data_IF_066213344146
#
_entry.id   IF_066213344146
#
_cell.length_a   1.000
_cell.length_b   1.000
_cell.length_c   1.000
_cell.angle_alpha   90.00
_cell.angle_beta   90.00
_cell.angle_gamma   90.00
#
_symmetry.space_group_name_H-M   'P 1'
#
loop_
_entity.id
_entity.type
_entity.pdbx_description
1 polymer ?
#
# COMPACT_ATOMS: atom_id res chain seq x y z
N UNK A 1 -10.78 -4.40 0.51
CA UNK A 1 -10.95 -5.59 1.13
C UNK A 1 -10.25 -5.86 2.28
N UNK A 2 -10.70 -6.73 3.69
CA UNK A 2 -9.32 -6.89 4.55
C UNK A 2 -8.87 -7.63 3.98
N UNK A 3 -7.05 -7.67 4.00
CA UNK A 3 -5.68 -8.58 3.92
C UNK A 3 -6.21 -9.89 4.82
N UNK A 4 -6.16 -10.25 6.34
CA UNK A 4 -6.36 -10.79 6.47
C UNK A 4 -8.14 -12.16 6.27
N UNK A 5 -8.73 -11.57 5.56
CA UNK A 5 -9.54 -12.34 5.20
C UNK A 5 -9.38 -13.23 3.80
N UNK A 6 -8.09 -12.82 3.06
CA UNK A 6 -7.84 -13.92 2.07
C UNK A 6 -6.67 -14.87 2.03
N UNK A 7 -6.90 -15.73 1.67
CA UNK A 7 -6.18 -16.62 2.21
C UNK A 7 -4.64 -17.00 1.68
N UNK A 8 -3.46 -17.56 2.02
CA UNK A 8 -2.66 -17.44 1.27
C UNK A 8 -2.41 -18.48 0.72
N UNK A 9 -1.31 -17.73 -0.67
CA UNK A 9 -1.63 -18.58 -1.66
C UNK A 9 -0.24 -18.97 -2.06
N UNK A 10 0.39 -19.72 -2.87
CA UNK A 10 2.03 -20.41 -2.78
C UNK A 10 2.49 -19.25 -4.04
N UNK A 11 3.72 -18.60 -3.84
CA UNK A 11 4.54 -17.43 -4.68
C UNK A 11 4.11 -16.29 -4.59
N UNK A 12 4.50 -15.69 -5.31
CA UNK A 12 4.50 -14.14 -5.76
C UNK A 12 3.09 -14.72 -6.75
N UNK A 13 2.15 -13.28 -6.64
CA UNK A 13 1.26 -13.39 -7.79
C UNK A 13 1.87 -12.91 -9.22
N UNK A 14 1.35 -13.58 -10.19
CA UNK A 14 2.09 -13.74 -11.46
C UNK A 14 3.29 -14.19 -11.60
N UNK A 15 3.81 -15.24 -11.02
CA UNK A 15 4.76 -16.27 -11.11
C UNK A 15 5.99 -15.44 -10.22
N UNK A 16 6.83 -16.26 -10.09
CA UNK A 16 8.20 -16.61 -9.22
C UNK A 16 8.13 -16.76 -8.14
N UNK A 17 9.67 -16.70 -7.48
CA UNK A 17 9.70 -16.67 -5.65
C UNK A 17 8.35 -17.68 -5.30
N UNK A 18 8.56 -19.04 -5.84
CA UNK A 18 7.55 -20.19 -5.28
C UNK A 18 7.90 -20.49 -3.60
N UNK A 19 8.70 -20.40 -3.78
CA UNK A 19 9.39 -20.29 -2.04
C UNK A 19 8.68 -19.52 -1.09
N UNK A 20 8.13 -18.15 -1.16
CA UNK A 20 7.29 -16.86 -0.16
C UNK A 20 5.75 -17.61 -0.60
N UNK A 21 4.59 -17.27 0.45
CA UNK A 21 3.28 -16.88 0.21
C UNK A 21 2.77 -15.42 0.08
N UNK A 22 1.63 -15.28 -0.93
CA UNK A 22 1.15 -14.23 -1.10
C UNK A 22 -0.17 -14.15 -0.51
N UNK A 23 -0.64 -12.94 -0.61
CA UNK A 23 -2.03 -12.87 -0.60
C UNK A 23 -2.41 -11.45 -2.02
N UNK A 24 -3.28 -12.17 -2.84
CA UNK A 24 -3.17 -10.77 -4.12
C UNK A 24 -4.38 -9.82 -3.45
N UNK A 25 -4.26 -8.43 -3.48
CA UNK A 25 -4.96 -7.46 -3.30
C UNK A 25 -5.73 -6.65 -4.22
N UNK A 26 -5.29 -6.63 -5.44
CA UNK A 26 -5.21 -6.25 -6.64
C UNK A 26 -3.99 -6.37 -7.68
N UNK A 27 -4.61 -6.19 -8.74
CA UNK A 27 -4.05 -6.78 -10.12
C UNK A 27 -4.35 -6.03 -11.30
N UNK A 28 -3.74 -5.51 -12.12
CA UNK A 28 -3.96 -5.23 -13.39
C UNK A 28 -4.10 -6.30 -14.42
N UNK A 29 -4.74 -6.52 -15.38
CA UNK A 29 -4.14 -8.21 -16.53
C UNK A 29 -3.95 -7.19 -17.19
N UNK A 30 -3.81 -5.92 -17.80
CA UNK A 30 -3.53 -5.19 -19.21
C UNK A 30 -1.74 -4.77 -18.87
N UNK A 31 -1.02 -4.75 -17.64
CA UNK A 31 0.41 -4.65 -17.55
C UNK A 31 0.92 -5.80 -16.84
N UNK A 32 -0.13 -6.20 -15.62
CA UNK A 32 0.38 -7.77 -14.65
C UNK A 32 0.93 -7.14 -13.99
N UNK A 33 0.46 -5.83 -13.76
CA UNK A 33 0.48 -4.97 -12.13
C UNK A 33 0.11 -5.93 -11.01
N UNK A 34 0.74 -5.57 -9.76
CA UNK A 34 -0.31 -6.01 -8.78
C UNK A 34 0.38 -5.59 -7.36
N UNK A 35 -0.59 -5.54 -6.53
CA UNK A 35 -0.54 -5.45 -4.88
C UNK A 35 -0.89 -6.61 -4.10
N UNK A 36 0.21 -6.79 -3.41
CA UNK A 36 -0.06 -8.28 -2.75
C UNK A 36 0.79 -8.06 -1.19
N UNK A 37 0.01 -8.80 -0.31
CA UNK A 37 0.83 -9.16 1.38
C UNK A 37 1.42 -10.38 0.89
N UNK A 38 2.84 -10.26 0.94
CA UNK A 38 3.86 -11.07 0.88
C UNK A 38 4.91 -11.83 2.10
N UNK A 39 4.60 -12.85 2.21
CA UNK A 39 5.35 -13.49 3.63
C UNK A 39 6.54 -14.53 3.01
N UNK A 40 7.51 -13.54 3.94
CA UNK A 40 9.08 -14.91 3.74
C UNK A 40 8.76 -15.55 5.37
N UNK A 41 8.95 -16.92 4.44
CA UNK A 41 9.40 -17.84 5.94
C UNK A 41 10.40 -17.65 7.03
N UNK A 42 10.30 -18.16 8.18
CA UNK A 42 11.67 -17.77 9.00
C UNK A 42 12.61 -18.72 8.23
N UNK A 43 14.27 -18.72 8.12
CA UNK A 43 14.80 -19.10 7.62
C UNK A 43 15.35 -18.39 6.18
N UNK A 44 14.47 -18.23 5.25
CA UNK A 44 13.94 -17.79 3.53
C UNK A 44 15.58 -17.04 3.81
N UNK A 45 16.35 -17.21 2.76
CA UNK A 45 17.46 -17.23 1.81
C UNK A 45 17.51 -17.12 0.15
N UNK A 46 18.40 -16.44 -0.23
CA UNK A 46 19.03 -16.28 -1.66
C UNK A 46 20.24 -15.81 -1.68
N UNK A 47 21.54 -16.72 -1.63
CA UNK A 47 22.73 -16.41 -1.58
C UNK A 47 23.23 -16.37 -3.05
N UNK A 48 22.41 -16.11 -3.70
CA UNK A 48 22.85 -16.28 -5.65
C UNK A 48 22.43 -14.88 -6.28
N UNK A 49 23.11 -14.38 -6.87
CA UNK A 49 22.48 -13.13 -7.27
C UNK A 49 21.07 -13.22 -8.17
N UNK A 50 20.21 -12.26 -7.66
CA UNK A 50 19.12 -12.14 -8.74
C UNK A 50 18.62 -10.80 -8.70
N UNK A 51 17.94 -10.83 -9.71
CA UNK A 51 16.75 -9.64 -9.92
C UNK A 51 15.46 -9.89 -10.26
N UNK A 52 14.91 -8.66 -10.30
CA UNK A 52 13.21 -8.67 -11.08
C UNK A 52 13.28 -8.34 -11.99
N UNK A 53 12.15 -8.47 -13.07
CA UNK A 53 12.46 -8.31 -14.53
C UNK A 53 11.23 -6.85 -14.53
N UNK A 54 10.43 -6.32 -13.29
CA UNK A 54 9.95 -5.45 -13.15
C UNK A 54 9.92 -4.71 -12.05
N UNK A 55 9.42 -3.67 -11.93
CA UNK A 55 9.94 -2.72 -10.88
C UNK A 55 9.54 -3.45 -8.98
N UNK A 56 9.90 -3.39 -8.10
CA UNK A 56 9.10 -4.07 -6.71
C UNK A 56 9.48 -2.94 -5.97
N UNK A 57 8.27 -2.32 -5.34
CA UNK A 57 8.15 -1.30 -4.25
C UNK A 57 7.79 -2.35 -2.89
N UNK A 58 8.43 -2.04 -1.54
CA UNK A 58 7.52 -2.68 -0.58
C UNK A 58 7.26 -1.77 0.62
N UNK A 59 6.49 -2.20 1.54
CA UNK A 59 6.59 -1.27 3.11
C UNK A 59 6.64 -3.20 3.77
N UNK A 60 7.19 -3.07 5.15
CA UNK A 60 7.52 -4.53 5.87
C UNK A 60 6.67 -4.20 7.01
N UNK A 61 5.56 -4.63 6.90
CA UNK A 61 4.43 -4.85 8.13
C UNK A 61 4.46 -5.33 9.11
N UNK A 62 5.81 -6.54 9.31
CA UNK A 62 6.03 -7.49 10.57
C UNK A 62 7.12 -8.16 9.80
N UNK A 63 7.85 -8.35 11.00
CA UNK A 63 9.31 -9.15 11.10
C UNK A 63 10.37 -8.03 10.45
N UNK A 64 11.28 -8.88 9.67
CA UNK A 64 12.52 -7.82 9.05
C UNK A 64 12.96 -9.01 7.85
N UNK A 65 13.33 -8.23 6.70
CA UNK A 65 13.90 -8.75 5.59
C UNK A 65 15.50 -8.14 5.52
N UNK A 66 16.51 -8.77 5.25
CA UNK A 66 17.81 -8.33 4.93
C UNK A 66 18.06 -8.47 3.39
N UNK A 67 18.50 -7.37 3.02
CA UNK A 67 19.07 -7.44 1.29
C UNK A 67 20.48 -6.79 1.26
N UNK A 68 21.68 -7.16 0.75
CA UNK A 68 22.94 -7.02 0.73
C UNK A 68 23.30 -6.42 2.09
N UNK A 69 23.26 -6.81 3.13
CA UNK A 69 23.75 -6.56 4.82
C UNK A 69 22.98 -5.37 5.31
N UNK A 70 21.66 -4.58 4.40
CA UNK A 70 20.75 -3.73 5.23
C UNK A 70 19.55 -4.37 5.31
N UNK A 71 19.18 -4.64 6.68
CA UNK A 71 17.78 -4.66 7.23
C UNK A 71 16.87 -3.50 6.94
N UNK A 72 15.69 -4.24 6.72
CA UNK A 72 14.61 -3.70 6.61
C UNK A 72 13.60 -4.09 7.53
N UNK A 73 13.05 -3.54 8.48
CA UNK A 73 12.66 -3.47 9.88
C UNK A 73 10.96 -3.09 9.66
N UNK A 74 10.45 -3.40 10.39
CA UNK A 74 9.03 -2.76 10.16
C UNK A 74 8.45 -1.88 10.12
N UNK A 75 7.99 -1.06 9.09
CA UNK A 75 7.93 0.10 8.53
C UNK A 75 9.07 0.87 7.22
N UNK A 76 10.31 0.27 7.19
CA UNK A 76 10.87 0.66 6.53
C UNK A 76 10.39 0.24 5.31
N UNK A 77 10.39 1.02 4.14
CA UNK A 77 10.24 1.06 2.57
C UNK A 77 11.50 1.15 1.79
N UNK A 78 11.31 0.61 0.29
CA UNK A 78 11.90 0.36 -0.91
C UNK A 78 11.19 0.66 -1.77
N UNK A 79 12.26 1.23 -2.73
CA UNK A 79 11.48 0.74 -4.50
C UNK A 79 12.90 0.25 -4.86
N UNK A 80 12.58 -0.40 -5.48
CA UNK A 80 13.56 -1.31 -6.20
C UNK A 80 13.50 -1.72 -8.00
N UNK A 81 14.16 -0.87 -8.51
CA UNK A 81 13.44 -0.60 -9.78
C UNK A 81 14.43 -1.77 -10.61
N UNK A 82 13.33 -2.35 -11.81
CA UNK A 82 13.79 -3.65 -12.68
C UNK A 82 14.94 -3.81 -12.68
N UNK A 83 15.84 -4.76 -12.44
CA UNK A 83 17.26 -4.93 -13.02
C UNK A 83 17.84 -4.99 -11.73
N UNK A 84 17.76 -3.97 -10.54
CA UNK A 84 18.20 -3.76 -9.21
C UNK A 84 18.77 -5.72 -8.87
N UNK A 85 20.17 -5.55 -8.34
CA UNK A 85 20.53 -7.20 -8.45
C UNK A 85 20.81 -6.81 -6.94
N UNK A 86 19.93 -8.21 -6.19
CA UNK A 86 20.25 -8.57 -5.01
C UNK A 86 21.07 -9.33 -4.92
N UNK A 87 22.50 -9.32 -4.31
CA UNK A 87 23.37 -10.30 -4.65
C UNK A 87 23.23 -11.62 -2.93
N UNK A 88 22.50 -10.95 -1.99
CA UNK A 88 21.69 -11.64 -1.49
C UNK A 88 20.54 -10.94 -0.48
N UNK A 89 20.01 -11.98 -0.08
CA UNK A 89 18.55 -11.86 0.33
C UNK A 89 17.96 -12.73 1.40
N UNK A 90 17.50 -12.58 2.99
CA UNK A 90 17.59 -13.54 3.62
C UNK A 90 16.34 -12.73 4.68
N UNK A 91 15.25 -13.67 5.48
CA UNK A 91 14.67 -13.38 6.23
C UNK A 91 15.03 -14.57 7.36
N UNK A 92 15.41 -14.21 8.59
CA UNK A 92 15.91 -15.08 9.47
C UNK A 92 14.48 -15.68 10.01
N UNK A 93 14.17 -14.51 10.33
CA UNK A 93 13.07 -14.66 11.54
C UNK A 93 12.02 -14.70 10.77
N UNK A 94 11.87 -14.52 9.47
CA UNK A 94 10.12 -14.08 8.72
C UNK A 94 9.72 -12.99 8.59
N UNK A 95 9.29 -12.34 7.66
CA UNK A 95 8.79 -10.71 7.18
C UNK A 95 7.51 -11.39 6.83
N UNK A 96 6.76 -9.80 7.04
CA UNK A 96 5.09 -9.61 5.99
C UNK A 96 5.70 -8.62 5.69
N UNK A 97 5.42 -8.44 4.20
CA UNK A 97 5.44 -7.11 3.20
C UNK A 97 4.32 -6.63 3.02
N UNK A 98 3.82 -5.30 2.55
CA UNK A 98 3.20 -5.05 1.73
C UNK A 98 3.92 -4.61 0.46
N UNK A 99 3.60 -5.44 -0.42
CA UNK A 99 4.44 -5.64 -1.66
C UNK A 99 4.06 -5.02 -3.27
N UNK A 100 4.31 -4.40 -4.13
CA UNK A 100 3.60 -3.37 -5.63
C UNK A 100 4.54 -4.07 -6.33
N UNK A 101 4.45 -4.63 -7.35
CA UNK A 101 4.87 -5.12 -8.62
C UNK A 101 4.45 -4.61 -9.30
N UNK A 102 5.03 -3.68 -10.55
CA UNK A 102 4.82 -2.80 -11.99
C UNK A 102 4.59 -3.81 -13.06
N UNK A 103 4.56 -5.05 -12.90
CA UNK A 103 4.35 -5.94 -13.94
C UNK A 103 4.70 -7.30 -13.74
N UNK A 104 5.23 -8.55 -14.59
CA UNK A 104 4.97 -9.89 -14.06
C UNK A 104 6.46 -9.97 -13.19
N UNK A 105 6.54 -10.40 -11.77
CA UNK A 105 7.88 -10.65 -11.03
C UNK A 105 8.40 -11.80 -11.64
N UNK A 106 8.99 -12.05 -12.45
CA UNK A 106 10.04 -12.69 -13.39
C UNK A 106 11.00 -12.37 -12.49
N UNK A 107 11.57 -13.69 -12.12
CA UNK A 107 12.85 -13.97 -11.41
C UNK A 107 14.01 -13.80 -12.09
N UNK A 108 14.70 -12.96 -12.61
CA UNK A 108 16.36 -13.20 -13.32
C UNK A 108 17.63 -13.63 -12.58
N UNK A 109 18.11 -14.75 -12.99
CA UNK A 109 19.72 -15.18 -11.98
C UNK A 109 20.34 -14.05 -12.69
N UNK A 110 21.79 -14.31 -11.64
CA UNK A 110 23.04 -13.96 -12.19
C UNK A 110 22.47 -11.66 -12.28
N UNK A 111 23.83 -11.19 -12.80
CA UNK A 111 23.67 -9.23 -12.76
C UNK A 111 23.43 -8.93 -14.31
N UNK A 112 22.39 -8.24 -14.26
CA UNK A 112 22.08 -7.43 -15.16
C UNK A 112 22.46 -6.71 -15.63
N UNK A 113 22.66 -6.07 -16.96
CA UNK A 113 23.49 -4.87 -17.01
C UNK A 113 22.85 -3.81 -17.63
N UNK A 114 21.38 -3.55 -18.36
CA UNK A 114 21.40 -2.35 -19.26
C UNK A 114 19.86 -1.79 -18.58
N UNK A 115 18.90 -2.45 -17.80
CA UNK A 115 17.60 -2.17 -17.68
C UNK A 115 17.57 -1.27 -16.31
N UNK A 116 18.68 -1.20 -15.35
CA UNK A 116 18.80 -0.56 -14.39
C UNK A 116 18.64 0.84 -14.19
N UNK A 117 17.46 1.39 -14.20
CA UNK A 117 17.75 2.73 -13.63
C UNK A 117 18.03 3.68 -12.33
N UNK A 118 18.83 4.16 -11.65
CA UNK A 118 19.32 4.44 -10.54
C UNK A 118 18.62 5.51 -10.37
N UNK A 119 17.80 6.63 -11.06
CA UNK A 119 17.09 7.40 -10.64
C UNK A 119 15.79 7.28 -9.87
N UNK A 120 15.48 5.60 -10.12
CA UNK A 120 14.09 5.26 -9.62
C UNK A 120 14.83 4.62 -8.53
N UNK A 121 15.80 4.10 -7.92
CA UNK A 121 16.19 3.84 -6.57
C UNK A 121 16.09 4.63 -5.62
N UNK A 122 15.19 3.85 -4.56
CA UNK A 122 14.87 4.17 -3.36
C UNK A 122 15.65 3.16 -2.28
N UNK A 123 16.77 2.58 -1.61
CA UNK A 123 17.09 1.50 -1.39
C UNK A 123 16.48 1.54 0.05
N UNK A 124 16.58 2.66 0.81
CA UNK A 124 15.85 2.27 2.03
C UNK A 124 15.73 3.64 2.78
N UNK A 125 13.98 3.93 2.97
CA UNK A 125 13.55 4.90 4.02
C UNK A 125 13.25 4.12 5.73
N UNK A 126 13.19 4.71 6.67
CA UNK A 126 13.44 4.57 7.96
C UNK A 126 11.61 5.69 7.77
N UNK A 127 11.00 5.59 8.02
CA UNK A 127 9.76 6.43 8.32
C UNK A 127 9.75 7.29 9.78
N UNK A 128 10.16 6.00 11.03
CA UNK A 128 10.68 6.23 12.37
C UNK A 128 11.11 7.42 12.59
N UNK A 129 12.35 7.78 11.87
CA UNK A 129 12.91 8.96 11.46
C UNK A 129 12.73 10.23 11.38
N UNK A 130 11.36 9.96 10.64
CA UNK A 130 11.39 11.25 9.95
C UNK A 130 9.73 12.01 10.61
N UNK A 131 10.05 13.15 10.79
CA UNK A 131 8.78 14.51 11.09
C UNK A 131 7.92 13.94 9.95
N UNK A 132 6.40 13.99 10.71
CA UNK A 132 4.78 14.19 9.71
C UNK A 132 4.96 15.93 9.01
N UNK A 133 4.85 15.87 8.14
CA UNK A 133 4.50 17.44 7.58
C UNK A 133 3.31 17.18 7.18
N UNK A 134 2.52 18.39 7.60
CA UNK A 134 1.20 18.83 7.28
C UNK A 134 0.99 20.07 6.52
N UNK A 135 2.11 20.35 5.97
CA UNK A 135 2.40 21.24 4.80
C UNK A 135 2.21 20.59 3.67
N UNK A 136 2.03 19.19 3.42
CA UNK A 136 2.18 18.74 2.50
C UNK A 136 0.88 17.72 1.99
N UNK A 137 -0.19 18.14 2.59
CA UNK A 137 -1.58 18.12 2.85
C UNK A 137 -2.45 19.83 2.48
N UNK A 138 -3.47 18.83 1.46
CA UNK A 138 -4.58 19.91 1.30
C UNK A 138 -5.42 20.44 2.17
N UNK A 139 -5.55 21.95 2.26
CA UNK A 139 -6.15 22.34 3.29
C UNK A 139 -7.28 22.23 3.74
N UNK A 140 -7.90 21.52 2.77
CA UNK A 140 -9.66 21.19 2.86
C UNK A 140 -10.12 19.96 3.30
N UNK A 141 -9.14 18.93 3.62
CA UNK A 141 -9.02 18.04 4.60
C UNK A 141 -8.82 18.36 6.39
N UNK A 142 -9.16 17.16 6.68
CA UNK A 142 -9.12 17.58 8.30
C UNK A 142 -7.53 17.90 8.79
N UNK A 143 -7.73 18.89 9.65
CA UNK A 143 -7.07 19.67 10.66
C UNK A 143 -6.26 17.99 11.74
N UNK A 144 -5.00 18.38 11.82
CA UNK A 144 -4.08 17.58 12.08
C UNK A 144 -3.44 16.36 11.75
N UNK A 145 -4.30 16.50 10.20
CA UNK A 145 -3.30 15.48 8.99
C UNK A 145 -2.26 16.08 8.73
N UNK A 146 -1.59 14.93 8.87
CA UNK A 146 -0.05 14.60 8.36
C UNK A 146 0.69 13.88 7.05
N UNK A 147 1.78 13.99 6.61
CA UNK A 147 2.46 13.29 5.79
C UNK A 147 3.86 13.07 5.84
N UNK A 148 4.13 11.56 5.28
CA UNK A 148 5.63 11.44 5.71
C UNK A 148 5.91 10.96 4.21
N UNK A 149 6.54 11.80 3.22
CA UNK A 149 6.66 11.09 2.24
C UNK A 149 7.81 10.10 1.77
N UNK A 150 7.82 8.75 1.12
CA UNK A 150 8.26 7.84 1.19
C UNK A 150 9.46 8.08 -0.47
N UNK A 151 8.47 8.00 -1.53
CA UNK A 151 8.83 8.18 -2.43
C UNK A 151 8.14 9.18 -3.30
N UNK A 152 9.20 9.96 -4.48
CA UNK A 152 8.19 10.52 -5.78
C UNK A 152 9.28 10.05 -6.78
N UNK A 153 8.10 9.26 -7.75
CA UNK A 153 8.96 9.29 -8.60
C UNK A 153 9.48 10.55 -9.76
N UNK A 154 10.93 10.49 -10.35
CA UNK A 154 11.22 11.66 -10.98
C UNK A 154 10.65 12.16 -12.87
N UNK A 155 9.93 10.48 -13.01
CA UNK A 155 9.60 11.00 -14.26
C UNK A 155 7.93 11.29 -14.02
N UNK A 156 7.34 10.11 -13.49
CA UNK A 156 5.93 10.08 -13.77
C UNK A 156 5.18 11.21 -12.71
N UNK A 157 5.65 11.59 -11.96
CA UNK A 157 5.32 12.22 -10.38
C UNK A 157 4.48 11.38 -9.62
N UNK A 158 4.50 10.08 -9.29
CA UNK A 158 3.65 9.57 -8.89
C UNK A 158 4.74 9.41 -7.30
N UNK A 159 3.55 9.49 -6.34
CA UNK A 159 3.68 9.67 -5.20
C UNK A 159 3.74 8.50 -4.17
N UNK A 160 4.54 7.94 -2.97
CA UNK A 160 4.40 6.77 -2.16
C UNK A 160 4.40 7.63 -0.95
N UNK A 161 3.78 7.64 0.46
CA UNK A 161 3.91 8.54 1.45
C UNK A 161 3.19 7.43 2.69
N UNK A 162 3.18 7.50 3.81
CA UNK A 162 2.75 7.54 5.13
C UNK A 162 1.53 8.37 5.18
N UNK A 163 0.24 8.42 5.43
CA UNK A 163 -0.73 9.36 5.64
C UNK A 163 -1.12 9.02 7.46
N UNK A 164 -1.33 9.53 8.44
CA UNK A 164 -1.84 9.84 9.59
C UNK A 164 -3.01 11.21 9.65
N UNK A 165 -4.15 10.69 10.59
CA UNK A 165 -4.92 11.47 11.09
C UNK A 165 -5.08 11.50 12.44
N UNK A 166 -5.24 12.41 13.15
CA UNK A 166 -5.64 12.41 14.56
C UNK A 166 -7.24 11.61 14.76
N UNK A 167 -7.36 11.44 16.11
CA UNK A 167 -8.90 11.38 15.76
C UNK A 167 -9.60 12.56 15.72
N UNK A 168 -10.54 12.69 14.91
CA UNK A 168 -11.30 13.70 14.87
C UNK A 168 -12.92 13.36 14.02
N UNK A 169 -14.11 13.90 15.37
CA UNK A 169 -15.43 13.86 15.37
C UNK A 169 -16.09 14.84 14.25
N UNK A 170 -16.70 14.67 13.42
CA UNK A 170 -17.86 14.95 12.36
C UNK A 170 -19.51 14.76 13.51
N UNK A 171 -20.12 16.44 13.34
CA UNK A 171 -21.56 16.25 14.41
C UNK A 171 -22.33 15.04 13.47
N UNK A 172 -23.33 14.64 13.95
CA UNK A 172 -23.79 14.11 13.27
C UNK A 172 -24.78 14.66 12.53
N UNK A 173 -25.17 13.99 11.26
CA UNK A 173 -25.64 14.72 9.98
C UNK A 173 -24.79 16.35 9.47
N UNK A 174 -23.88 16.15 9.92
CA UNK A 174 -22.85 16.82 8.85
C UNK A 174 -22.65 16.25 7.59
N UNK A 175 -22.87 17.39 6.31
CA UNK A 175 -22.88 17.10 4.85
C UNK A 175 -21.07 17.54 4.68
N UNK A 176 -20.81 16.39 3.85
CA UNK A 176 -18.90 16.59 3.70
C UNK A 176 -18.66 16.52 2.16
N UNK A 177 -17.81 16.88 1.46
CA UNK A 177 -18.05 17.03 0.17
C UNK A 177 -16.94 15.58 -0.31
N UNK A 178 -17.59 14.93 -1.41
CA UNK A 178 -16.37 13.84 -1.70
C UNK A 178 -15.73 14.39 -2.33
N UNK A 179 -14.77 13.53 -2.99
CA UNK A 179 -13.51 14.10 -3.35
C UNK A 179 -13.25 13.17 -4.57
N UNK A 180 -12.47 13.10 -5.81
CA UNK A 180 -11.83 12.35 -6.61
C UNK A 180 -10.43 12.63 -7.18
N UNK A 181 -9.87 11.92 -7.58
CA UNK A 181 -8.41 12.18 -7.95
C UNK A 181 -7.75 11.99 -9.76
N UNK A 182 -7.20 12.78 -10.33
CA UNK A 182 -6.88 12.26 -11.99
C UNK A 182 -6.00 10.99 -12.24
N UNK A 183 -5.64 10.45 -11.09
CA UNK A 183 -4.74 9.24 -10.95
C UNK A 183 -5.80 8.45 -10.19
N UNK A 184 -4.58 6.77 -10.26
CA UNK A 184 -5.10 5.89 -9.35
C UNK A 184 -4.82 5.61 -7.65
N UNK A 185 -5.46 5.97 -7.25
CA UNK A 185 -4.97 5.77 -5.82
C UNK A 185 -5.04 4.68 -4.87
N UNK A 186 -3.95 3.91 -4.29
CA UNK A 186 -4.28 2.86 -3.36
C UNK A 186 -3.73 3.47 -2.02
N UNK A 187 -5.21 2.80 -0.96
CA UNK A 187 -4.81 2.91 0.39
C UNK A 187 -4.63 1.31 1.02
N UNK A 188 -3.90 1.55 1.65
CA UNK A 188 -3.92 0.30 2.74
C UNK A 188 -3.42 0.78 4.41
N UNK A 189 -4.46 0.25 5.04
CA UNK A 189 -4.46 0.73 6.77
C UNK A 189 -3.59 0.24 7.64
N UNK A 190 -2.39 0.63 8.24
CA UNK A 190 -1.37 -0.12 8.69
C UNK A 190 -1.87 -0.22 10.52
N UNK A 191 -2.21 1.21 10.95
CA UNK A 191 -3.50 1.22 12.29
C UNK A 191 -4.51 1.91 12.07
N UNK A 192 -5.57 1.82 12.76
CA UNK A 192 -6.22 2.70 13.41
C UNK A 192 -7.58 2.58 12.63
N UNK A 193 -8.57 2.83 12.20
CA UNK A 193 -9.84 2.92 11.96
C UNK A 193 -9.93 4.41 10.71
N UNK A 194 -10.25 3.78 8.90
CA UNK A 194 -10.55 4.67 8.30
C UNK A 194 -12.03 4.70 7.94
N UNK A 195 -13.51 5.19 8.47
CA UNK A 195 -14.47 5.65 8.00
C UNK A 195 -15.14 5.72 6.97
N UNK A 196 -14.70 5.28 5.50
CA UNK A 196 -16.07 5.32 4.82
C UNK A 196 -17.61 5.92 4.79
N UNK A 197 -18.14 6.71 4.47
CA UNK A 197 -19.54 6.93 4.75
C UNK A 197 -20.46 6.15 4.29
N UNK A 198 -19.96 5.63 3.21
CA UNK A 198 -20.78 4.84 2.29
C UNK A 198 -20.67 3.77 2.16
N UNK A 199 -19.48 3.25 2.44
CA UNK A 199 -19.11 1.50 2.35
C UNK A 199 -18.40 0.87 3.42
N UNK A 200 -18.50 1.59 4.50
CA UNK A 200 -17.96 0.58 5.37
C UNK A 200 -16.52 1.29 6.36
N UNK A 201 -16.14 0.15 7.55
CA UNK A 201 -14.81 0.80 7.98
C UNK A 201 -13.71 0.17 7.27
N UNK A 202 -12.68 0.92 7.04
CA UNK A 202 -11.33 -0.38 6.65
C UNK A 202 -10.02 0.08 8.52
N UNK A 203 -10.16 -0.85 8.85
CA UNK A 203 -9.31 -1.49 9.65
C UNK A 203 -7.62 -1.77 9.65
N UNK A 204 -7.35 -2.05 9.82
CA UNK A 204 -5.52 -2.45 10.21
C UNK A 204 -5.75 -3.64 9.01
N UNK A 205 -4.75 -3.79 7.92
CA UNK A 205 -5.24 -4.46 6.94
C UNK A 205 -6.05 -4.41 5.53
N UNK A 206 -7.30 -3.33 6.21
CA UNK A 206 -8.25 -3.21 5.04
C UNK A 206 -7.54 -2.06 4.16
N UNK A 207 -7.69 -2.88 2.55
CA UNK A 207 -7.33 -2.25 1.17
C UNK A 207 -8.23 -1.72 0.58
N UNK A 208 -8.01 -0.39 -0.26
CA UNK A 208 -8.91 0.22 -1.15
C UNK A 208 -7.94 0.39 -2.43
N UNK A 209 -8.55 0.11 -3.61
CA UNK A 209 -8.06 0.68 -4.49
C UNK A 209 -9.47 1.81 -5.77
N UNK A 210 -8.66 3.09 -6.09
CA UNK A 210 -9.54 4.18 -6.21
C UNK A 210 -9.20 4.17 -7.72
N UNK A 211 -10.14 3.90 -9.13
CA UNK A 211 -9.95 4.13 -10.10
C UNK A 211 -9.71 6.01 -10.10
N UNK A 212 -9.12 6.31 -11.32
CA UNK A 212 -8.89 8.11 -11.96
C UNK A 212 -10.82 8.00 -11.95
N UNK A 213 -10.71 10.00 -11.47
CA UNK A 213 -12.26 10.30 -11.84
C UNK A 213 -13.44 9.75 -11.03
N UNK A 214 -12.85 8.53 -10.43
CA UNK A 214 -14.17 8.02 -9.41
C UNK A 214 -14.19 8.91 -7.83
N UNK A 215 -15.30 9.59 -7.90
CA UNK A 215 -15.79 10.09 -6.42
C UNK A 215 -15.73 9.05 -5.12
N UNK A 216 -15.27 9.58 -4.58
CA UNK A 216 -15.27 8.49 -3.04
C UNK A 216 -15.48 9.12 -2.27
N UNK A 217 -15.39 8.92 -0.80
CA UNK A 217 -15.82 9.60 0.33
C UNK A 217 -17.20 10.24 0.61
N UNK A 218 -18.01 10.87 1.68
CA UNK A 218 -16.92 11.55 2.66
C UNK A 218 -16.09 10.32 3.72
N UNK A 219 -14.97 10.51 4.95
CA UNK A 219 -14.33 10.03 5.01
C UNK A 219 -14.14 10.17 6.16
N UNK A 220 -13.24 9.62 7.78
CA UNK A 220 -13.22 10.25 8.77
C UNK A 220 -12.80 9.26 9.92
N UNK A 221 -12.40 9.85 11.13
CA UNK A 221 -11.85 8.77 12.54
C UNK A 221 -12.19 9.36 13.16
N UNK A 222 -12.85 7.99 13.95
CA UNK A 222 -12.99 8.39 15.47
C UNK A 222 -11.66 8.00 16.49
N UNK A 223 -10.52 6.94 16.28
CA UNK A 223 -9.75 6.88 16.49
C UNK A 223 -8.31 7.07 16.24
N UNK A 224 -8.07 7.77 14.98
CA UNK A 224 -6.86 7.61 14.22
C UNK A 224 -6.57 6.89 13.25
N UNK A 225 -5.76 7.15 12.38
CA UNK A 225 -5.43 6.70 11.41
C UNK A 225 -3.82 6.91 11.00
N UNK A 226 -3.26 5.64 10.41
CA UNK A 226 -1.74 5.50 10.07
C UNK A 226 -2.32 4.71 8.81
N UNK A 227 -2.13 5.54 7.03
CA UNK A 227 -2.34 4.85 5.95
C UNK A 227 -0.63 4.55 5.24
N UNK A 228 -0.75 3.69 4.45
CA UNK A 228 0.08 3.58 3.54
C UNK A 228 -0.69 4.02 2.23
N UNK A 229 -0.01 5.27 1.81
CA UNK A 229 -1.21 5.10 0.47
C UNK A 229 -0.16 5.96 -0.67
N UNK A 230 -0.47 5.09 -1.98
CA UNK A 230 0.37 4.92 -3.29
C UNK A 230 -0.57 5.70 -4.76
N UNK A 231 0.07 6.74 -5.19
CA UNK A 231 -0.73 7.40 -6.78
C UNK A 231 -0.10 6.69 -8.11
N UNK A 232 -0.81 6.13 -8.81
CA UNK A 232 -0.22 5.78 -9.77
C UNK A 232 -0.74 6.36 -10.96
N UNK A 233 0.47 6.64 -12.27
CA UNK A 233 -0.26 7.73 -13.59
C UNK A 233 -0.09 8.85 -12.68
N UNK A 234 0.81 9.55 -11.41
CA UNK A 234 0.74 10.73 -11.59
C UNK A 234 0.69 10.96 -9.85
N UNK A 235 0.92 12.89 -9.73
CA UNK A 235 1.09 13.00 -8.62
C UNK A 235 -0.77 13.16 -7.54
N UNK A 236 -0.11 12.87 -6.45
CA UNK A 236 -1.69 13.15 -5.76
C UNK A 236 -2.55 14.71 -6.01
N UNK A 237 -3.72 14.53 -6.42
CA UNK A 237 -4.22 15.81 -6.86
C UNK A 237 -5.56 15.49 -6.65
N UNK A 238 -6.31 16.37 -5.47
CA UNK A 238 -7.86 16.11 -4.48
C UNK A 238 -8.45 16.72 -5.39
N UNK A 239 -9.52 16.68 -6.28
CA UNK A 239 -10.77 17.58 -6.58
C UNK A 239 -12.22 17.27 -6.15
N UNK A 240 -12.45 18.53 -4.85
CA UNK A 240 -13.83 18.23 -4.25
C UNK A 240 -15.01 18.53 -5.34
N UNK A 241 -15.94 18.05 -4.44
CA UNK A 241 -17.36 17.79 -4.96
C UNK A 241 -17.98 19.09 -4.51
N UNK A 242 -18.71 20.19 -5.69
CA UNK A 242 -19.45 21.08 -4.95
C UNK A 242 -20.43 20.34 -4.02
N UNK A 243 -20.88 19.60 -4.52
CA UNK A 243 -22.03 18.68 -3.81
C UNK A 243 -21.62 18.21 -2.18
N UNK A 244 -22.01 18.03 -1.28
CA UNK A 244 -21.95 17.42 -0.30
C UNK A 244 -22.65 16.42 0.12
N UNK A 245 -22.04 15.29 0.26
CA UNK A 245 -23.33 13.95 1.00
C UNK A 245 -23.17 14.02 2.62
N UNK A 246 -24.14 13.18 2.77
CA UNK A 246 -24.31 13.18 4.76
C UNK A 246 -23.33 12.06 5.20
N UNK A 247 -22.15 12.25 6.32
CA UNK A 247 -21.45 11.32 6.88
C UNK A 247 -22.47 10.47 7.87
N UNK A 248 -22.03 9.03 7.94
CA UNK A 248 -22.52 8.89 8.88
C UNK A 248 -21.03 7.73 9.87
N UNK A 249 -21.15 7.26 11.17
CA UNK A 249 -20.16 6.97 11.83
C UNK A 249 -20.49 4.99 11.74
N UNK A 250 -21.67 5.02 11.01
CA UNK A 250 -22.05 3.75 11.38
C UNK A 250 -22.34 2.88 9.86
N UNK A 251 -21.71 3.52 9.21
CA UNK A 251 -22.00 3.37 7.85
C UNK A 251 -22.38 2.01 7.78
N UNK A 252 -23.24 0.87 6.87
CA UNK A 252 -23.49 -0.43 6.05
C UNK A 252 -22.26 -0.99 5.42
N UNK A 253 -21.60 -2.03 5.75
CA UNK A 253 -20.65 -2.70 5.19
C UNK A 253 -20.97 -2.78 3.86
N UNK A 254 -20.66 -2.27 2.75
CA UNK A 254 -20.49 -1.81 1.22
C UNK A 254 -19.69 -2.14 0.38
N UNK A 255 -18.97 -3.21 0.48
CA UNK A 255 -17.22 -3.07 -0.37
C UNK A 255 -17.53 -3.66 -1.63
N UNK A 256 -16.84 -3.27 -2.64
CA UNK A 256 -17.43 -2.72 -4.40
C UNK A 256 -15.78 -3.64 -4.32
N UNK A 257 -16.32 -4.73 -4.98
CA UNK A 257 -15.24 -5.89 -4.94
C UNK A 257 -14.85 -6.34 -6.46
N UNK A 258 -13.99 -6.77 -6.94
CA UNK A 258 -14.05 -7.75 -8.10
C UNK A 258 -14.42 -8.67 -7.64
N UNK A 259 -14.49 -10.08 -9.02
CA UNK A 259 -15.60 -11.03 -8.87
C UNK A 259 -14.58 -11.69 -7.73
N UNK A 260 -12.78 -12.36 -8.12
CA UNK A 260 -12.03 -12.77 -6.89
C UNK A 260 -11.85 -12.58 -5.46
N UNK A 261 -12.22 -11.54 -5.17
CA UNK A 261 -12.19 -10.95 -3.58
C UNK A 261 -13.87 -10.95 -3.07
N UNK A 262 -15.39 -11.35 -4.16
CA UNK A 262 -16.24 -11.43 -2.82
C UNK A 262 -16.97 -12.23 -2.58
N UNK A 263 -15.56 -13.19 -2.18
CA UNK A 263 -15.88 -14.26 -1.30
C UNK A 263 -15.24 -13.89 -0.11
N UNK A 264 -14.76 -12.82 -0.06
CA UNK A 264 -14.23 -12.29 1.34
C UNK A 264 -13.89 -10.82 1.51
N UNK A 265 -15.47 -10.51 1.45
CA UNK A 265 -16.11 -9.21 1.41
C UNK A 265 -16.80 -8.97 2.59
N UNK A 266 -16.53 -10.13 3.56
CA UNK A 266 -17.44 -9.67 4.51
C UNK A 266 -16.73 -8.91 5.33
N UNK A 267 -17.06 -8.09 6.75
CA UNK A 267 -16.72 -7.51 7.65
C UNK A 267 -15.82 -7.95 8.28
N UNK A 268 -15.10 -7.54 8.97
CA UNK A 268 -13.99 -8.10 9.60
C UNK A 268 -13.29 -7.58 11.29
N UNK A 269 -13.42 -8.89 12.08
CA UNK A 269 -13.55 -8.58 13.67
C UNK A 269 -11.84 -7.63 13.76
N UNK A 270 -11.96 -7.19 14.97
CA UNK A 270 -10.26 -6.61 15.30
C UNK A 270 -8.73 -7.69 15.33
N UNK A 271 -8.82 -8.40 15.00
CA UNK A 271 -8.05 -9.45 14.94
C UNK A 271 -6.27 -8.63 14.17
N UNK A 272 -5.54 -9.12 14.85
CA UNK A 272 -4.16 -8.13 13.92
C UNK A 272 -3.45 -9.10 13.30
N UNK A 273 -3.71 -10.10 13.18
CA UNK A 273 -2.65 -11.14 11.76
C UNK A 273 -3.13 -11.68 10.71
N UNK A 274 -1.89 -11.11 9.91
CA UNK A 274 -1.87 -11.28 8.29
C UNK A 274 -2.58 -12.62 8.27
#
# INVERSE_FOLDING_TARGET
>A
VQAQRIPWSRGLHGGGRLDVESKLLSSDDDDASSTQIVRYPAGWERTAPEHLATHEEFLVLDGAIEIDGRTYERHAYAFLPRGYVRERARSPHGAVLLTMLYGSPVVVAGRPARDFDPQLLVEYVNPLTMEWDPGLVDPQLAKGVAIKPLRTDPYTRETSFLYCSPPHRVPPGMAKPQWTHPMVEELYTLEGEYTWGDLGVMRRGGYCWWRENVYHGPAGTETGYHLFVRTVNGPLVNIFATEKKPFTWTPEHRPILPPRLQPYGQEWPREPNY
#
